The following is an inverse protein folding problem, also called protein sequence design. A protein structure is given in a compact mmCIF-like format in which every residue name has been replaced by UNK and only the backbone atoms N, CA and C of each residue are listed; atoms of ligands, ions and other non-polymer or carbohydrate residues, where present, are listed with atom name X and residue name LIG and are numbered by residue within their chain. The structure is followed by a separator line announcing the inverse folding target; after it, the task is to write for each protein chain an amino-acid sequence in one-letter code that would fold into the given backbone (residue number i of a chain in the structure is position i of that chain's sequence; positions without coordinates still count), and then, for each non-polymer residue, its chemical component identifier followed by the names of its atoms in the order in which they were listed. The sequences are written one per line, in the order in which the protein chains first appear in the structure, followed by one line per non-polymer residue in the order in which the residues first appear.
data_IF_811624905739
#
_entry.id   IF_811624905739
#
_cell.length_a   1.000
_cell.length_b   1.000
_cell.length_c   1.000
_cell.angle_alpha   90.00
_cell.angle_beta   90.00
_cell.angle_gamma   90.00
#
_symmetry.space_group_name_H-M   'P 1'
#
loop_
_entity.id
_entity.type
_entity.pdbx_description
1 polymer ?
#
# COMPACT_ATOMS: atom_id res chain seq x y z
N UNK A 1 19.13 -45.43 36.88
CA UNK A 1 19.55 -44.47 35.77
C UNK A 1 18.81 -43.90 35.71
N UNK A 2 17.27 -43.91 35.82
CA UNK A 2 16.31 -42.57 35.87
C UNK A 2 16.09 -41.90 36.60
N UNK A 3 16.85 -42.45 38.37
CA UNK A 3 16.95 -41.45 39.31
C UNK A 3 17.95 -40.28 39.37
N UNK A 4 19.18 -40.17 38.63
CA UNK A 4 19.88 -38.95 38.67
C UNK A 4 19.58 -37.79 37.47
N UNK A 5 18.14 -38.42 36.02
CA UNK A 5 17.91 -37.22 35.58
C UNK A 5 16.72 -36.39 36.91
N UNK A 6 16.12 -37.23 37.64
CA UNK A 6 14.89 -36.35 38.49
C UNK A 6 15.59 -35.51 39.53
N UNK A 7 17.30 -35.94 39.55
CA UNK A 7 18.05 -35.07 41.24
C UNK A 7 19.15 -34.14 40.75
N UNK A 8 18.83 -33.67 39.28
CA UNK A 8 19.89 -32.71 38.99
C UNK A 8 19.49 -31.52 39.22
N UNK A 9 19.97 -30.73 39.83
CA UNK A 9 19.55 -29.53 39.93
C UNK A 9 20.39 -28.21 38.55
N UNK A 10 20.96 -28.82 38.14
CA UNK A 10 21.57 -28.19 37.04
C UNK A 10 21.00 -28.49 35.68
N UNK A 11 20.09 -26.62 35.57
CA UNK A 11 19.86 -27.18 34.51
C UNK A 11 17.99 -26.64 34.35
N UNK A 12 17.99 -26.44 35.64
CA UNK A 12 16.62 -26.08 35.77
C UNK A 12 16.02 -24.48 34.85
N UNK A 13 17.08 -23.55 35.16
CA UNK A 13 16.82 -22.55 34.27
C UNK A 13 16.81 -22.74 32.60
N UNK A 14 17.49 -23.53 32.01
CA UNK A 14 17.51 -24.40 30.92
C UNK A 14 16.09 -25.03 30.58
N UNK A 15 14.98 -25.49 31.38
CA UNK A 15 14.05 -25.98 31.23
C UNK A 15 13.32 -24.85 31.23
N UNK A 16 12.99 -23.74 32.26
CA UNK A 16 11.97 -23.11 32.45
C UNK A 16 12.45 -22.02 31.28
N UNK A 17 13.53 -21.70 30.69
CA UNK A 17 13.32 -20.91 29.52
C UNK A 17 12.95 -21.93 28.35
N UNK A 18 13.08 -23.09 27.86
CA UNK A 18 12.78 -23.62 26.88
C UNK A 18 11.18 -23.59 26.79
N UNK A 19 10.34 -23.75 28.01
CA UNK A 19 9.16 -23.55 28.40
C UNK A 19 8.80 -21.92 27.82
N UNK A 20 9.61 -21.18 27.90
CA UNK A 20 9.12 -19.44 27.50
C UNK A 20 9.61 -19.33 26.49
N UNK A 21 11.03 -19.99 25.73
CA UNK A 21 11.16 -19.18 24.57
C UNK A 21 10.12 -19.95 23.38
N UNK A 22 9.30 -20.82 23.11
CA UNK A 22 8.42 -20.48 21.73
C UNK A 22 7.27 -19.44 21.93
N UNK A 23 6.99 -19.04 23.12
CA UNK A 23 6.21 -17.71 23.42
C UNK A 23 7.11 -16.71 22.65
N UNK A 24 8.27 -16.79 23.43
CA UNK A 24 8.79 -15.73 22.88
C UNK A 24 9.61 -15.39 21.17
N UNK A 25 9.63 -16.71 21.18
CA UNK A 25 9.66 -16.47 19.33
C UNK A 25 8.30 -16.35 18.38
N UNK A 26 7.55 -17.16 18.78
CA UNK A 26 6.53 -16.69 18.42
C UNK A 26 5.99 -15.26 18.45
N UNK A 27 5.95 -14.74 19.14
CA UNK A 27 5.82 -12.86 19.71
C UNK A 27 6.86 -11.99 18.50
N UNK A 28 8.06 -12.84 18.43
CA UNK A 28 8.92 -11.88 17.67
C UNK A 28 8.81 -12.10 16.01
N UNK A 29 8.22 -13.39 15.48
CA UNK A 29 8.48 -13.28 14.45
C UNK A 29 6.75 -12.67 13.88
N UNK A 30 5.57 -12.95 14.76
CA UNK A 30 4.35 -11.85 14.95
C UNK A 30 4.88 -10.25 14.57
N UNK A 31 5.44 -9.98 15.05
CA UNK A 31 6.16 -8.52 14.81
C UNK A 31 6.83 -8.12 13.99
N UNK A 32 7.82 -8.83 13.24
CA UNK A 32 8.59 -9.21 12.43
C UNK A 32 7.74 -9.18 11.10
N UNK A 33 7.22 -10.20 10.99
CA UNK A 33 5.99 -10.02 10.22
C UNK A 33 5.05 -8.81 10.03
N UNK A 34 4.08 -8.14 11.14
CA UNK A 34 3.77 -6.83 10.80
C UNK A 34 4.60 -5.44 10.18
N UNK A 35 6.12 -5.91 10.72
CA UNK A 35 7.29 -4.37 9.93
C UNK A 35 7.30 -4.86 8.91
N UNK A 36 7.45 -6.05 8.25
CA UNK A 36 7.30 -6.63 7.09
C UNK A 36 5.72 -6.38 6.15
N UNK A 37 4.61 -5.79 6.78
CA UNK A 37 3.52 -5.45 6.23
C UNK A 37 3.84 -4.09 5.61
N UNK A 38 4.10 -3.58 6.78
CA UNK A 38 3.96 -2.00 6.62
C UNK A 38 5.08 -1.62 5.97
N UNK A 39 5.90 -2.05 5.77
CA UNK A 39 7.11 -2.01 4.62
C UNK A 39 6.73 -1.74 3.04
N UNK A 40 5.65 -2.69 2.96
CA UNK A 40 4.88 -3.13 1.67
C UNK A 40 4.15 -1.56 1.82
N UNK A 41 3.27 -1.68 2.53
CA UNK A 41 2.32 -0.41 2.58
C UNK A 41 2.99 1.09 2.18
N UNK A 42 4.31 1.41 2.97
CA UNK A 42 5.12 2.28 2.74
C UNK A 42 5.87 2.24 1.53
N UNK A 43 6.09 1.15 0.98
CA UNK A 43 6.30 0.90 -0.54
C UNK A 43 5.62 1.65 -1.49
N UNK A 44 3.85 1.08 -1.14
CA UNK A 44 3.07 1.72 -2.59
C UNK A 44 2.73 3.07 -2.19
N UNK A 45 2.80 3.78 -0.73
CA UNK A 45 2.59 4.90 -0.72
C UNK A 45 3.32 6.15 -1.31
N UNK A 46 4.74 5.63 -1.18
CA UNK A 46 5.89 5.86 -1.64
C UNK A 46 5.88 6.13 -3.33
N UNK A 47 5.49 5.47 -4.07
CA UNK A 47 5.29 4.81 -5.41
C UNK A 47 3.86 5.87 -5.58
N UNK A 48 2.99 6.19 -4.94
CA UNK A 48 1.70 6.97 -5.09
C UNK A 48 2.32 8.39 -5.12
N UNK A 49 2.95 8.45 -3.71
CA UNK A 49 3.46 9.90 -3.83
C UNK A 49 4.24 10.59 -5.01
N UNK A 50 5.60 9.55 -5.44
CA UNK A 50 6.11 9.95 -6.70
C UNK A 50 5.71 10.12 -7.97
N UNK A 51 4.48 9.36 -8.09
CA UNK A 51 3.10 9.50 -9.43
C UNK A 51 2.69 10.91 -9.47
N UNK A 52 2.52 11.43 -8.00
CA UNK A 52 1.82 12.76 -7.80
C UNK A 52 2.82 13.99 -8.12
N UNK A 53 3.98 13.50 -7.61
CA UNK A 53 5.09 14.43 -7.84
C UNK A 53 5.32 14.49 -9.72
N UNK A 54 5.30 12.78 -10.58
CA UNK A 54 5.58 13.05 -11.65
C UNK A 54 4.10 13.52 -12.54
N UNK A 55 3.00 13.76 -11.94
CA UNK A 55 2.03 14.23 -12.46
C UNK A 55 1.81 15.79 -11.97
N UNK A 56 2.55 16.70 -11.18
CA UNK A 56 2.84 18.14 -11.04
C UNK A 56 3.96 18.54 -11.55
N UNK A 57 4.63 17.59 -12.18
CA UNK A 57 5.90 17.93 -13.01
C UNK A 57 5.13 18.49 -14.54
N UNK A 58 4.66 17.03 -14.84
CA UNK A 58 4.31 16.73 -16.25
C UNK A 58 3.03 17.81 -16.92
N UNK A 59 2.49 18.78 -15.75
CA UNK A 59 1.54 19.86 -15.98
C UNK A 59 0.26 19.47 -16.18
N UNK A 60 -0.62 20.18 -16.73
CA UNK A 60 -2.14 19.74 -16.78
C UNK A 60 -1.83 20.05 -18.07
N UNK A 61 -2.55 19.34 -19.44
CA UNK A 61 -2.77 19.66 -20.72
C UNK A 61 -4.75 20.15 -20.75
N UNK A 62 -4.81 20.88 -21.80
CA UNK A 62 -6.16 21.32 -21.94
C UNK A 62 -6.41 20.85 -22.78
N UNK A 63 -6.05 19.53 -23.68
CA UNK A 63 -6.63 18.91 -24.42
C UNK A 63 -7.64 17.59 -24.16
N UNK A 64 -9.20 18.18 -24.75
CA UNK A 64 -10.26 17.67 -24.10
C UNK A 64 -10.39 16.41 -25.06
N UNK A 65 -9.57 16.15 -26.12
CA UNK A 65 -9.89 14.48 -26.78
C UNK A 65 -8.77 13.48 -26.00
N UNK A 66 -8.03 13.62 -25.03
CA UNK A 66 -7.31 12.99 -24.49
C UNK A 66 -6.32 13.10 -22.82
N UNK A 67 -6.96 13.62 -22.21
CA UNK A 67 -6.73 13.89 -20.62
C UNK A 67 -6.62 12.47 -20.18
N UNK A 68 -7.25 11.65 -20.88
CA UNK A 68 -7.18 10.02 -19.98
C UNK A 68 -5.55 9.50 -20.65
N UNK A 69 -4.98 9.67 -21.92
CA UNK A 69 -3.46 9.74 -22.41
C UNK A 69 -2.74 10.34 -21.60
N UNK A 70 -2.74 11.29 -21.51
CA UNK A 70 -1.54 12.27 -20.63
C UNK A 70 -1.15 11.32 -19.07
N UNK A 71 -2.24 11.04 -18.96
CA UNK A 71 -1.93 10.16 -17.76
C UNK A 71 -1.92 8.50 -17.69
N UNK A 72 -1.83 7.98 -18.61
CA UNK A 72 -2.10 6.42 -19.18
C UNK A 72 -0.31 6.00 -18.71
N UNK A 73 0.87 7.05 -19.06
CA UNK A 73 2.24 6.86 -18.51
C UNK A 73 2.57 6.47 -17.07
N UNK A 74 1.58 7.65 -15.88
CA UNK A 74 2.04 7.67 -14.69
C UNK A 74 1.26 6.31 -14.55
N UNK A 75 0.03 5.57 -14.49
CA UNK A 75 -0.47 4.49 -14.33
C UNK A 75 0.55 3.30 -14.54
N UNK A 76 1.58 3.30 -15.22
CA UNK A 76 2.61 2.31 -16.09
C UNK A 76 3.69 2.55 -14.72
N UNK A 77 4.18 3.56 -15.07
CA UNK A 77 5.18 3.76 -13.57
C UNK A 77 4.57 4.05 -12.45
N UNK A 78 3.89 4.02 -11.93
CA UNK A 78 3.07 3.62 -10.71
C UNK A 78 3.51 2.38 -10.31
N UNK A 79 2.49 1.62 -11.06
CA UNK A 79 2.86 0.14 -11.42
C UNK A 79 4.32 -0.19 -11.48
N UNK A 80 5.10 0.27 -12.12
CA UNK A 80 6.21 -0.29 -12.10
C UNK A 80 7.24 0.44 -10.83
N UNK A 81 7.18 1.22 -10.43
CA UNK A 81 7.73 1.51 -9.15
C UNK A 81 6.77 0.75 -8.07
N UNK A 82 5.80 0.38 -7.42
CA UNK A 82 5.36 -0.07 -6.52
C UNK A 82 5.22 -1.69 -7.04
N UNK A 83 5.91 -2.10 -8.20
CA UNK A 83 5.78 -3.95 -8.37
C UNK A 83 4.48 -4.45 -8.65
N UNK A 84 3.42 -3.80 -8.91
CA UNK A 84 2.19 -4.07 -9.00
C UNK A 84 1.58 -4.24 -10.44
N UNK A 85 0.54 -5.15 -10.88
CA UNK A 85 0.12 -4.81 -12.58
C UNK A 85 -0.56 -3.06 -12.37
N UNK A 86 -0.73 -3.37 -13.55
CA UNK A 86 -1.32 -1.77 -14.00
C UNK A 86 -2.64 -1.78 -13.61
N UNK A 87 -3.30 -2.94 -13.68
CA UNK A 87 -5.06 -2.64 -13.04
C UNK A 87 -5.28 -2.71 -11.90
N UNK A 88 -3.97 -2.59 -11.06
CA UNK A 88 -4.24 -2.05 -9.82
C UNK A 88 -3.55 -0.70 -9.53
N UNK A 89 -3.93 0.10 -10.23
CA UNK A 89 -3.14 1.23 -10.43
C UNK A 89 -4.80 2.28 -10.65
N UNK A 90 -5.30 3.12 -9.98
CA UNK A 90 -5.97 3.99 -10.35
C UNK A 90 -5.98 5.07 -10.77
N UNK A 91 -5.84 6.06 -11.68
CA UNK A 91 -5.37 7.64 -11.57
C UNK A 91 -6.67 8.43 -12.03
N UNK A 92 -7.11 9.23 -10.96
CA UNK A 92 -8.63 9.99 -10.87
C UNK A 92 -8.03 11.25 -11.22
N UNK A 93 -7.89 11.73 -12.73
CA UNK A 93 -8.23 13.61 -12.58
C UNK A 93 -9.38 14.43 -11.78
N UNK A 94 -9.42 14.97 -11.25
CA UNK A 94 -10.57 16.16 -10.75
C UNK A 94 -10.54 17.55 -11.42
N UNK A 95 -12.12 17.92 -11.13
CA UNK A 95 -12.10 19.32 -11.78
C UNK A 95 -13.00 19.89 -10.22
N UNK A 96 -12.54 21.24 -9.81
CA UNK A 96 -13.61 21.45 -9.06
C UNK A 96 -13.58 22.56 -9.39
N UNK A 97 -15.71 23.75 -9.51
CA UNK A 97 -16.04 24.48 -10.11
C UNK A 97 -16.66 25.22 -8.55
N UNK A 98 -16.31 25.96 -7.90
CA UNK A 98 -16.66 27.13 -7.06
C UNK A 98 -17.37 26.10 -6.15
N UNK A 99 -16.31 24.82 -5.37
CA UNK A 99 -16.52 23.96 -4.72
C UNK A 99 -17.31 22.86 -4.85
N UNK A 100 -18.24 22.82 -6.47
CA UNK A 100 -18.44 21.51 -6.98
C UNK A 100 -17.77 20.43 -7.47
N UNK A 101 -17.84 19.40 -6.81
CA UNK A 101 -17.15 18.35 -7.98
C UNK A 101 -17.54 18.08 -9.09
N UNK A 102 -16.85 18.45 -10.29
CA UNK A 102 -16.63 17.38 -11.71
C UNK A 102 -16.64 16.41 -11.92
N UNK A 103 -17.32 15.23 -11.45
CA UNK A 103 -16.98 13.87 -12.21
C UNK A 103 -17.45 13.50 -13.36
N UNK A 104 -18.36 14.02 -14.22
CA UNK A 104 -18.94 13.25 -15.24
C UNK A 104 -17.79 14.10 -16.49
N UNK A 105 -17.04 15.18 -16.46
CA UNK A 105 -16.23 15.60 -17.37
C UNK A 105 -15.16 16.74 -16.87
N UNK A 106 -14.42 15.90 -16.50
CA UNK A 106 -12.74 16.77 -15.53
C UNK A 106 -12.23 17.52 -16.89
N UNK A 107 -12.19 17.66 -18.11
CA UNK A 107 -11.91 18.09 -19.42
C UNK A 107 -12.49 19.30 -19.56
N UNK A 108 -13.80 19.62 -19.46
CA UNK A 108 -14.84 20.33 -19.85
C UNK A 108 -14.56 21.67 -18.51
N UNK A 109 -13.57 22.51 -19.09
CA UNK A 109 -13.91 24.38 -18.33
C UNK A 109 -15.23 24.58 -18.02
N UNK A 110 -14.50 24.98 -16.20
CA UNK A 110 -15.49 25.55 -15.62
C UNK A 110 -16.36 26.86 -16.72
N UNK A 111 -17.22 27.15 -16.03
CA UNK A 111 -18.17 28.32 -16.85
C UNK A 111 -17.65 29.33 -16.05
N UNK A 112 -17.71 30.62 -16.82
CA UNK A 112 -16.76 31.87 -16.59
C UNK A 112 -17.38 32.60 -15.19
N UNK A 113 -16.24 32.57 -14.47
CA UNK A 113 -16.77 33.67 -13.59
C UNK A 113 -16.51 32.47 -12.47
N UNK A 114 -15.88 31.00 -12.39
CA UNK A 114 -15.99 30.34 -11.35
C UNK A 114 -14.70 30.11 -11.27
N UNK A 115 -14.32 29.66 -10.02
CA UNK A 115 -13.30 29.12 -9.13
C UNK A 115 -12.65 28.33 -9.50
N UNK A 116 -12.10 28.04 -10.16
CA UNK A 116 -11.02 26.26 -11.05
C UNK A 116 -10.06 25.94 -10.22
N UNK A 117 -10.53 24.26 -9.60
CA UNK A 117 -9.18 24.31 -8.99
C UNK A 117 -8.77 22.60 -9.32
N UNK A 118 -8.07 21.91 -9.56
CA UNK A 118 -7.31 20.70 -10.62
C UNK A 118 -6.62 20.41 -9.62
N UNK A 119 -7.35 18.58 -9.40
CA UNK A 119 -6.44 17.42 -8.96
C UNK A 119 -6.22 16.48 -9.98
N UNK A 120 -5.33 15.73 -9.54
CA UNK A 120 -4.93 14.18 -9.39
C UNK A 120 -4.65 13.26 -8.40
N UNK A 121 -5.83 12.34 -8.29
CA UNK A 121 -5.32 11.41 -7.71
C UNK A 121 -4.94 9.84 -8.09
N UNK A 122 -3.97 9.54 -6.98
CA UNK A 122 -3.41 8.31 -7.35
C UNK A 122 -3.78 7.02 -6.30
N UNK A 123 -4.26 5.81 -6.75
CA UNK A 123 -4.65 4.92 -5.75
C UNK A 123 -3.93 3.76 -6.12
N UNK A 124 -3.18 2.80 -5.82
CA UNK A 124 -2.47 1.97 -5.86
C UNK A 124 -2.58 0.92 -5.03
N UNK A 125 -2.80 -0.23 -5.52
CA UNK A 125 -3.58 -1.56 -4.77
C UNK A 125 -2.54 -2.82 -4.71
N UNK A 126 -2.18 -3.40 -4.12
CA UNK A 126 -1.32 -4.39 -3.53
C UNK A 126 -2.05 -5.68 -2.52
N UNK A 127 -1.55 -6.96 -2.58
CA UNK A 127 -1.50 -7.73 -0.99
C UNK A 127 -0.54 -7.75 -0.81
N UNK A 128 -0.39 -8.06 0.57
CA UNK A 128 0.59 -8.65 1.39
C UNK A 128 0.29 -10.04 2.31
N UNK A 129 1.18 -11.37 1.92
CA UNK A 129 0.98 -12.17 2.71
C UNK A 129 1.25 -12.52 3.52
N UNK A 130 0.74 -12.83 5.07
CA UNK A 130 2.07 -13.00 6.28
C UNK A 130 2.54 -14.38 6.20
N UNK A 131 3.51 -13.81 6.41
CA UNK A 131 4.56 -15.75 6.40
C UNK A 131 3.85 -16.33 7.40
N UNK A 132 3.23 -16.01 8.42
CA UNK A 132 2.22 -17.05 10.00
C UNK A 132 1.38 -17.82 8.71
N UNK A 133 0.43 -16.88 7.57
CA UNK A 133 -0.30 -17.40 6.64
C UNK A 133 -0.17 -18.97 6.55
N UNK A 134 1.10 -19.31 6.62
CA UNK A 134 1.38 -20.88 6.03
C UNK A 134 1.01 -21.61 7.09
N UNK A 135 1.35 -20.96 8.26
CA UNK A 135 1.17 -22.04 9.47
C UNK A 135 -0.53 -22.20 9.88
N UNK A 136 -1.49 -21.03 9.05
CA UNK A 136 -2.72 -21.40 9.30
C UNK A 136 -3.07 -21.61 7.66
N UNK A 137 -3.56 -22.71 6.86
CA UNK A 137 -3.68 -22.99 5.90
C UNK A 137 -4.91 -23.12 5.59
N UNK A 138 -5.54 -22.29 4.89
CA UNK A 138 -6.86 -22.16 4.75
C UNK A 138 -7.37 -21.66 5.23
N UNK A 139 -6.87 -20.29 6.04
CA UNK A 139 -7.17 -18.86 6.47
C UNK A 139 -7.40 -18.52 5.06
N UNK A 140 -8.34 -17.14 5.49
CA UNK A 140 -8.46 -15.74 4.33
C UNK A 140 -7.18 -15.56 3.85
N UNK A 141 -5.97 -15.17 4.96
CA UNK A 141 -4.48 -14.60 4.95
C UNK A 141 -3.99 -15.85 4.23
N UNK A 142 -4.12 -16.98 4.33
CA UNK A 142 -3.49 -17.53 3.33
C UNK A 142 -3.84 -17.34 1.83
N UNK A 143 -5.24 -17.69 1.37
CA UNK A 143 -5.74 -17.59 0.84
C UNK A 143 -5.61 -16.47 -0.68
N UNK A 144 -6.07 -15.34 0.31
CA UNK A 144 -6.00 -14.29 -0.54
C UNK A 144 -5.14 -12.76 -0.29
N UNK A 145 -4.34 -13.12 1.37
CA UNK A 145 -3.93 -11.72 1.77
C UNK A 145 -4.20 -10.76 2.63
N UNK A 146 -3.13 -10.07 2.76
CA UNK A 146 -3.95 -8.68 3.32
C UNK A 146 -4.51 -7.73 2.11
N UNK A 147 -5.02 -6.31 1.94
CA UNK A 147 -5.05 -5.59 1.01
C UNK A 147 -4.39 -4.59 1.06
N UNK A 148 -3.61 -4.03 0.70
CA UNK A 148 -2.73 -2.93 0.97
C UNK A 148 -3.44 -1.91 0.12
N UNK A 149 -3.31 -0.55 0.52
CA UNK A 149 -3.22 0.44 -0.43
C UNK A 149 -2.07 1.78 -0.17
N UNK A 150 -1.91 2.47 -1.38
CA UNK A 150 -0.99 3.23 -1.18
C UNK A 150 -1.73 4.88 -2.13
N UNK A 151 -1.88 5.60 -1.66
CA UNK A 151 -2.96 6.76 -2.33
C UNK A 151 -1.87 8.08 -2.07
N UNK A 152 -1.92 8.55 -2.89
CA UNK A 152 -1.64 10.29 -2.80
C UNK A 152 -2.40 11.60 -4.23
N UNK A 153 -2.22 12.40 -3.73
CA UNK A 153 -2.94 13.41 -4.22
C UNK A 153 -2.40 14.39 -4.61
N UNK A 154 -2.69 15.45 -5.61
CA UNK A 154 -1.83 16.65 -5.81
C UNK A 154 -2.61 17.58 -6.79
N UNK A 155 -2.15 18.76 -6.08
CA UNK A 155 -2.81 20.23 -7.39
C UNK A 155 -2.28 20.14 -7.93
N UNK A 156 -2.86 20.60 -9.24
CA UNK A 156 -2.28 21.07 -10.56
C UNK A 156 -2.38 22.37 -10.71
N UNK A 157 -3.45 22.99 -10.51
CA UNK A 157 -3.66 24.39 -10.52
C UNK A 157 -4.80 25.12 -9.48
#
# INVERSE_FOLDING_TARGET
MMKRLLSDRYGNSTVELAIIMPVLVLLTCMAGDVAMAFKAKIGLQRAAERTAQLAAAGGYTNDTTDTSKAYNNLAADAAAAAGVPTGNVTVTPTLLCNATVQTASPEVPCPDGQQTKRYVAISISGSYTPMFAKLAPGSRWSSQGIALTGSASVRLQ
#
